data_IF_359815742377
#
_entry.id   IF_359815742377
#
_cell.length_a   1.000
_cell.length_b   1.000
_cell.length_c   1.000
_cell.angle_alpha   90.00
_cell.angle_beta   90.00
_cell.angle_gamma   90.00
#
_symmetry.space_group_name_H-M   'P 1'
#
loop_
_entity.id
_entity.type
_entity.pdbx_description
1 polymer ?
#
# COMPACT_ATOMS: atom_id res chain seq x y z
N UNK A 1 5.40 10.25 -9.20
CA UNK A 1 4.72 11.93 -8.34
C UNK A 1 3.13 10.98 -8.38
N UNK A 2 2.47 11.14 -7.16
CA UNK A 2 0.75 10.76 -7.34
C UNK A 2 0.09 12.27 -7.49
N UNK A 3 -0.73 12.45 -8.03
CA UNK A 3 -1.34 13.67 -8.09
C UNK A 3 -3.10 13.85 -8.52
N UNK A 4 -3.67 14.38 -7.83
CA UNK A 4 -4.99 14.07 -8.18
C UNK A 4 -5.69 15.76 -8.58
N UNK A 5 -6.67 15.74 -9.70
CA UNK A 5 -6.95 16.63 -10.18
C UNK A 5 -8.81 16.78 -9.91
N UNK A 6 -8.94 17.81 -9.32
CA UNK A 6 -10.47 18.01 -8.67
C UNK A 6 -11.41 18.03 -9.83
N UNK A 7 -12.64 16.60 -9.53
CA UNK A 7 -13.75 16.57 -11.14
C UNK A 7 -14.50 17.87 -10.21
N UNK A 8 -15.60 18.04 -11.44
CA UNK A 8 -16.65 18.91 -11.35
C UNK A 8 -18.12 17.72 -10.48
N UNK A 9 -18.29 18.47 -9.78
CA UNK A 9 -18.99 18.05 -8.50
C UNK A 9 -18.67 17.44 -7.42
N UNK A 10 -17.73 17.69 -7.41
CA UNK A 10 -16.74 16.77 -6.41
C UNK A 10 -16.29 17.63 -4.93
N UNK A 11 -16.33 17.36 -3.98
CA UNK A 11 -16.21 17.68 -2.79
C UNK A 11 -14.70 17.45 -2.29
N UNK A 12 -14.36 18.48 -1.48
CA UNK A 12 -13.03 18.50 -1.44
C UNK A 12 -12.25 17.23 -0.43
N UNK A 13 -13.74 16.59 0.50
CA UNK A 13 -13.03 15.50 1.35
C UNK A 13 -12.90 14.25 0.43
N UNK A 14 -13.66 14.01 -0.89
CA UNK A 14 -13.83 12.94 -1.54
C UNK A 14 -12.78 13.05 -2.87
N UNK A 15 -12.01 14.56 -3.25
CA UNK A 15 -10.95 14.53 -3.69
C UNK A 15 -9.52 14.24 -2.96
N UNK A 16 -9.83 14.28 -1.39
CA UNK A 16 -8.48 13.61 -0.79
C UNK A 16 -8.49 11.74 -0.14
N UNK A 17 -9.71 11.55 0.02
CA UNK A 17 -9.96 10.49 -0.32
C UNK A 17 -9.18 9.44 -1.47
N UNK A 18 -9.79 10.34 -2.30
CA UNK A 18 -8.82 9.63 -3.81
C UNK A 18 -7.08 10.18 -3.81
N UNK A 19 -7.20 11.04 -3.23
CA UNK A 19 -5.81 10.95 -3.54
C UNK A 19 -5.28 10.08 -2.18
N UNK A 20 -4.99 10.11 -1.20
CA UNK A 20 -4.62 8.87 -0.16
C UNK A 20 -5.22 7.69 -0.34
N UNK A 21 -5.92 7.12 -1.67
CA UNK A 21 -5.65 6.00 -2.12
C UNK A 21 -4.76 5.81 -3.25
N UNK A 22 -4.47 6.98 -3.60
CA UNK A 22 -3.87 7.26 -5.19
C UNK A 22 -2.11 6.42 -4.45
N UNK A 23 -1.61 7.52 -3.12
CA UNK A 23 -0.59 7.15 -2.42
C UNK A 23 -0.70 6.01 -2.16
N UNK A 24 -1.73 5.16 -1.28
CA UNK A 24 -1.61 4.18 -1.16
C UNK A 24 -1.14 2.95 -2.06
N UNK A 25 -1.70 2.97 -3.36
CA UNK A 25 -1.71 2.09 -4.72
C UNK A 25 0.35 2.52 -4.94
N UNK A 26 0.67 3.53 -5.15
CA UNK A 26 1.56 3.85 -5.36
C UNK A 26 3.05 3.24 -4.51
N UNK A 27 2.33 3.06 -3.34
CA UNK A 27 3.31 2.06 -2.57
C UNK A 27 4.55 3.05 -2.22
N UNK A 28 4.57 4.68 -2.19
CA UNK A 28 5.33 5.63 -2.07
C UNK A 28 5.82 5.59 -0.81
N UNK A 29 5.25 5.70 0.23
CA UNK A 29 5.72 5.92 1.33
C UNK A 29 6.06 4.20 2.12
N UNK A 30 5.35 3.10 1.65
CA UNK A 30 5.98 1.72 2.29
C UNK A 30 7.54 1.58 1.07
N UNK A 31 8.04 2.21 0.52
CA UNK A 31 9.15 1.85 -0.11
C UNK A 31 10.30 3.18 0.39
N UNK A 32 9.78 3.94 1.00
CA UNK A 32 10.53 4.93 2.02
C UNK A 32 10.98 4.30 3.19
N UNK A 33 9.49 3.94 3.92
CA UNK A 33 10.27 3.00 5.12
C UNK A 33 10.70 1.58 4.66
N UNK A 34 10.52 0.81 4.06
CA UNK A 34 11.48 -0.14 4.07
C UNK A 34 12.92 0.16 3.55
N UNK A 35 13.34 1.60 2.47
CA UNK A 35 14.42 1.65 2.79
C UNK A 35 14.99 2.80 3.42
N UNK A 36 14.78 3.37 4.37
CA UNK A 36 15.18 3.54 5.50
C UNK A 36 16.38 3.14 6.29
N UNK A 37 16.67 2.38 6.56
CA UNK A 37 17.38 1.50 7.16
C UNK A 37 17.46 0.24 6.53
N UNK A 38 19.40 0.16 6.66
CA UNK A 38 19.89 -1.34 6.10
C UNK A 38 19.31 -2.37 6.55
N UNK A 39 18.61 -3.21 5.77
CA UNK A 39 18.08 -4.88 6.40
C UNK A 39 19.01 -6.19 5.60
N UNK A 40 19.65 -6.79 6.17
CA UNK A 40 20.71 -7.87 5.83
C UNK A 40 19.23 -8.65 4.84
N UNK A 41 20.22 -9.26 3.75
CA UNK A 41 19.32 -10.22 2.49
C UNK A 41 18.42 -11.36 3.12
N UNK A 42 18.91 -11.86 4.42
CA UNK A 42 18.36 -12.72 4.93
C UNK A 42 16.88 -12.19 6.07
N UNK A 43 17.19 -11.05 6.53
CA UNK A 43 15.53 -10.46 7.10
C UNK A 43 14.67 -9.62 6.07
N UNK A 44 15.40 -9.07 4.84
CA UNK A 44 14.29 -8.95 3.79
C UNK A 44 13.55 -10.05 3.34
N UNK A 45 14.22 -11.45 3.34
CA UNK A 45 13.54 -12.89 2.74
C UNK A 45 12.64 -13.36 3.56
N UNK A 46 13.17 -13.21 5.26
CA UNK A 46 12.01 -13.21 6.28
C UNK A 46 10.70 -12.64 6.28
N UNK A 47 10.72 -11.23 6.22
CA UNK A 47 9.66 -10.39 5.64
C UNK A 47 8.95 -10.31 4.54
N UNK A 48 9.05 -10.40 3.58
CA UNK A 48 8.77 -10.97 2.30
C UNK A 48 8.01 -12.27 2.20
N UNK A 49 8.61 -13.49 3.25
CA UNK A 49 7.61 -14.40 3.16
C UNK A 49 6.76 -14.48 4.28
N UNK A 50 7.16 -13.77 5.36
CA UNK A 50 5.66 -13.57 6.57
C UNK A 50 4.72 -12.65 5.36
N UNK A 51 4.71 -11.97 4.48
CA UNK A 51 3.83 -10.93 3.71
C UNK A 51 3.72 -11.65 2.97
N UNK A 52 3.83 -12.77 2.07
CA UNK A 52 3.00 -13.63 1.00
C UNK A 52 1.91 -14.09 1.63
N UNK A 53 2.61 -14.67 2.87
CA UNK A 53 1.68 -15.84 3.81
C UNK A 53 0.73 -14.98 4.41
N UNK A 54 0.51 -13.69 4.92
CA UNK A 54 -0.77 -13.11 5.46
C UNK A 54 -1.66 -12.39 4.24
N UNK A 55 -1.16 -12.31 2.84
CA UNK A 55 -1.49 -11.99 1.59
C UNK A 55 -2.52 -13.30 1.15
N UNK A 56 -2.00 -14.48 1.09
CA UNK A 56 -2.57 -15.64 1.51
C UNK A 56 -4.09 -16.04 1.92
N UNK A 57 -3.61 -15.55 3.66
CA UNK A 57 -4.66 -16.18 4.15
C UNK A 57 -6.04 -14.92 4.27
N UNK A 58 -5.29 -13.72 3.90
CA UNK A 58 -6.50 -12.83 3.88
C UNK A 58 -7.39 -13.16 2.21
N UNK A 59 -6.70 -13.71 1.16
CA UNK A 59 -7.39 -13.67 0.10
C UNK A 59 -8.43 -15.10 0.62
N UNK A 60 -7.90 -16.41 1.17
CA UNK A 60 -8.63 -17.55 1.41
C UNK A 60 -10.07 -17.23 2.40
N UNK A 61 -9.64 -16.28 3.43
CA UNK A 61 -10.64 -15.56 4.33
C UNK A 61 -11.79 -14.31 3.52
N UNK A 62 -11.43 -14.13 2.25
CA UNK A 62 -12.62 -13.34 1.65
C UNK A 62 -13.00 -14.17 0.72
N UNK A 63 -12.75 -15.49 0.47
CA UNK A 63 -13.55 -16.56 -0.27
C UNK A 63 -14.83 -16.88 -0.12
N UNK A 64 -14.22 -17.32 1.23
CA UNK A 64 -15.29 -18.25 2.16
C UNK A 64 -16.45 -16.81 2.84
N UNK A 65 -16.55 -15.50 2.38
CA UNK A 65 -17.48 -14.74 2.60
C UNK A 65 -18.17 -14.21 1.43
#
# INVERSE_FOLDING_TARGET
>A
MTSVRLRPGESQEQLLKRFRKQVTKSGVLSTVRRKRWYVSKSEVRRIQKKKAIRRSRRRETKKGR
#
